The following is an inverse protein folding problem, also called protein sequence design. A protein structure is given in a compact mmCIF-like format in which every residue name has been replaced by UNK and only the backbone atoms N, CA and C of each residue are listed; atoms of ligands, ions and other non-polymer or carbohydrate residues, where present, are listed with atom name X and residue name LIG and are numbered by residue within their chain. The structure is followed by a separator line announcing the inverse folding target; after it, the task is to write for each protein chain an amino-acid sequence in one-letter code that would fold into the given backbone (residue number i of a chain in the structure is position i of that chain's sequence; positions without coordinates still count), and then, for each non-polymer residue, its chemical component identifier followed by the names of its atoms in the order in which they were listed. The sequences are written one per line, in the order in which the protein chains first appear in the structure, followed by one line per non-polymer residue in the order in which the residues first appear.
data_IF_825994591675
#
_entry.id   IF_825994591675
#
_cell.length_a   1.000
_cell.length_b   1.000
_cell.length_c   1.000
_cell.angle_alpha   90.00
_cell.angle_beta   90.00
_cell.angle_gamma   90.00
#
_symmetry.space_group_name_H-M   'P 1'
#
loop_
_entity.id
_entity.type
_entity.pdbx_description
1 polymer ?
#
# COMPACT_ATOMS: atom_id res chain seq x y z
N UNK A 1 5.79 -6.66 3.67
CA UNK A 1 6.32 -4.70 4.02
C UNK A 1 5.32 -3.97 4.35
N UNK A 2 4.35 -4.30 3.66
CA UNK A 2 3.32 -2.59 3.76
C UNK A 2 3.12 -2.06 5.51
N UNK A 3 3.05 -2.66 6.39
CA UNK A 3 2.74 -3.14 7.70
C UNK A 3 4.37 -1.78 8.29
N UNK A 4 5.20 -2.34 7.82
CA UNK A 4 6.22 -2.29 8.32
C UNK A 4 6.58 -0.62 7.69
N UNK A 5 6.42 -0.40 6.29
CA UNK A 5 7.06 0.87 6.02
C UNK A 5 5.87 2.19 6.35
N UNK A 6 4.54 2.15 6.86
CA UNK A 6 3.83 2.71 7.08
C UNK A 6 4.22 2.78 8.71
N UNK A 7 4.50 1.61 9.59
CA UNK A 7 5.20 1.99 11.03
C UNK A 7 6.05 2.85 10.70
N UNK A 8 7.42 2.73 9.66
CA UNK A 8 8.77 3.57 9.68
C UNK A 8 8.31 5.07 9.44
N UNK A 9 6.91 5.40 8.36
CA UNK A 9 6.92 6.78 7.91
C UNK A 9 5.94 7.25 8.17
N UNK A 10 5.41 6.82 9.71
CA UNK A 10 4.66 7.61 10.49
C UNK A 10 2.96 8.09 9.56
N UNK A 11 2.17 7.70 8.75
CA UNK A 11 1.91 7.66 7.89
C UNK A 11 0.85 7.56 8.19
N UNK A 12 0.58 7.15 9.44
CA UNK A 12 -1.23 7.78 9.93
C UNK A 12 -1.66 7.83 11.50
N UNK A 13 -2.36 7.95 12.40
CA UNK A 13 -2.42 8.08 13.29
C UNK A 13 -1.29 7.74 14.79
N UNK A 14 -0.91 6.67 14.30
CA UNK A 14 -0.41 5.77 15.12
C UNK A 14 0.35 4.80 14.19
N UNK A 15 1.90 4.37 15.04
CA UNK A 15 2.91 3.35 14.65
C UNK A 15 2.14 2.23 14.84
N UNK A 16 1.30 1.80 15.55
CA UNK A 16 0.83 0.88 16.49
C UNK A 16 0.93 -0.21 15.19
N UNK A 17 1.35 -1.48 15.47
CA UNK A 17 1.45 -2.58 14.93
C UNK A 17 0.20 -3.28 14.41
N UNK A 18 -0.57 -3.35 15.64
CA UNK A 18 -2.09 -3.82 15.49
C UNK A 18 -3.09 -3.27 14.76
N UNK A 19 -2.94 -1.90 14.64
CA UNK A 19 -3.38 -0.84 14.12
C UNK A 19 -3.31 -0.99 12.66
N UNK A 20 -1.85 -0.79 12.39
CA UNK A 20 -1.49 -0.94 11.20
C UNK A 20 -1.65 -2.51 10.13
N UNK A 21 -1.49 -3.73 10.89
CA UNK A 21 -1.74 -4.79 10.50
C UNK A 21 -3.85 -4.74 10.16
N UNK A 22 -4.43 -4.13 10.86
CA UNK A 22 -6.17 -4.03 10.97
C UNK A 22 -6.84 -3.38 9.71
N UNK A 23 -5.91 -2.65 9.45
CA UNK A 23 -5.99 -1.45 8.38
C UNK A 23 -5.39 -2.29 6.89
N UNK A 24 -4.70 -2.90 6.91
CA UNK A 24 -4.30 -3.82 6.24
C UNK A 24 -4.89 -4.85 5.46
N UNK A 25 -5.36 -5.57 6.73
CA UNK A 25 -6.39 -6.69 6.91
C UNK A 25 -7.83 -6.40 6.16
N UNK A 26 -8.21 -4.86 6.89
CA UNK A 26 -9.37 -4.74 6.21
C UNK A 26 -8.94 -4.33 4.83
N UNK A 27 -8.40 -3.60 4.04
CA UNK A 27 -7.67 -3.09 2.89
C UNK A 27 -7.94 -4.51 1.59
N UNK A 28 -7.62 -5.62 2.02
CA UNK A 28 -7.52 -6.65 1.27
C UNK A 28 -8.67 -7.78 1.98
N UNK A 29 -9.47 -7.62 2.75
CA UNK A 29 -10.66 -8.46 3.12
C UNK A 29 -11.60 -9.00 1.89
N UNK A 30 -11.48 -8.64 1.14
CA UNK A 30 -12.58 -8.41 -0.41
C UNK A 30 -12.12 -9.86 -1.19
N UNK A 31 -10.38 -9.59 -1.11
CA UNK A 31 -9.60 -10.81 -1.46
C UNK A 31 -9.93 -11.91 -1.92
N UNK A 32 -10.51 -12.66 -0.74
CA UNK A 32 -11.38 -13.79 -0.76
C UNK A 32 -12.82 -13.88 -2.33
N UNK A 33 -13.64 -12.77 -2.09
CA UNK A 33 -14.76 -12.49 -2.88
C UNK A 33 -14.32 -12.14 -3.98
N UNK A 34 -12.93 -11.48 -4.66
CA UNK A 34 -12.23 -11.75 -5.91
C UNK A 34 -12.00 -12.81 -6.21
N UNK A 35 -11.56 -13.58 -5.48
CA UNK A 35 -10.55 -15.15 -6.25
C UNK A 35 -12.14 -15.93 -6.39
N UNK A 36 -13.11 -15.64 -5.87
CA UNK A 36 -14.48 -16.42 -5.41
C UNK A 36 -15.65 -16.49 -6.74
N UNK A 37 -15.56 -15.13 -6.80
CA UNK A 37 -16.81 -14.76 -7.35
C UNK A 37 -16.48 -13.80 -8.72
N UNK A 38 -15.23 -13.14 -9.05
CA UNK A 38 -14.80 -12.74 -10.15
C UNK A 38 -14.18 -13.50 -11.01
N UNK A 39 -14.23 -14.04 -12.44
CA UNK A 39 -13.72 -14.55 -13.64
C UNK A 39 -12.36 -14.47 -13.56
N UNK A 40 -11.44 -15.88 -13.06
CA UNK A 40 -10.22 -15.62 -13.11
C UNK A 40 -9.58 -14.67 -14.38
N UNK A 41 -9.86 -15.21 -15.29
CA UNK A 41 -9.35 -14.28 -16.69
C UNK A 41 -9.31 -12.77 -16.58
N UNK A 42 -9.95 -12.05 -15.67
CA UNK A 42 -10.17 -10.36 -15.11
C UNK A 42 -9.40 -10.21 -14.06
N UNK A 43 -8.78 -11.02 -13.34
CA UNK A 43 -7.50 -10.65 -12.55
C UNK A 43 -6.39 -11.14 -12.66
N UNK A 44 -5.62 -10.15 -12.33
CA UNK A 44 -3.84 -10.78 -12.49
C UNK A 44 -3.82 -10.28 -11.09
N UNK A 45 -2.77 -11.22 -10.52
CA UNK A 45 -1.89 -11.20 -9.02
C UNK A 45 -0.60 -10.86 -9.67
N UNK A 46 -0.48 -9.64 -9.14
CA UNK A 46 1.50 -9.71 -8.91
C UNK A 46 2.08 -9.36 -7.97
N UNK A 47 3.06 -10.00 -7.55
CA UNK A 47 3.64 -10.05 -6.27
C UNK A 47 4.85 -8.89 -6.68
N UNK A 48 5.00 -7.71 -5.55
CA UNK A 48 6.02 -6.96 -5.89
C UNK A 48 7.55 -7.70 -5.59
N UNK A 49 7.63 -8.89 -5.24
CA UNK A 49 8.61 -9.73 -5.11
C UNK A 49 9.08 -9.91 -6.63
N UNK A 50 8.04 -10.79 -7.29
CA UNK A 50 8.59 -10.81 -8.48
C UNK A 50 8.64 -9.75 -9.50
N UNK A 51 7.79 -8.55 -9.41
CA UNK A 51 7.92 -7.64 -10.48
C UNK A 51 9.32 -6.80 -10.46
N UNK A 52 9.82 -6.88 -9.61
CA UNK A 52 11.52 -6.50 -8.99
C UNK A 52 12.36 -7.66 -9.26
N UNK A 53 12.51 -8.74 -9.01
CA UNK A 53 13.11 -9.66 -9.49
C UNK A 53 13.40 -10.33 -10.62
N UNK A 54 11.94 -10.34 -11.40
CA UNK A 54 11.52 -10.50 -12.99
C UNK A 54 10.88 -9.65 -13.78
N UNK A 55 11.27 -8.46 -13.94
CA UNK A 55 11.06 -7.12 -14.43
C UNK A 55 10.13 -7.39 -15.58
N UNK A 56 11.02 -7.66 -16.51
CA UNK A 56 10.77 -7.87 -17.93
C UNK A 56 9.72 -8.62 -18.11
N UNK A 57 9.68 -9.72 -17.59
CA UNK A 57 9.22 -11.16 -17.71
C UNK A 57 7.73 -10.91 -17.25
N UNK A 58 7.37 -10.03 -15.88
CA UNK A 58 6.35 -9.90 -15.12
C UNK A 58 5.21 -8.62 -16.30
N UNK A 59 5.99 -7.54 -16.72
CA UNK A 59 5.82 -6.41 -17.38
C UNK A 59 5.07 -7.23 -18.54
N UNK A 60 5.68 -8.12 -19.40
CA UNK A 60 5.18 -8.81 -20.07
C UNK A 60 4.15 -9.30 -20.16
N UNK A 61 3.89 -9.94 -18.82
CA UNK A 61 2.70 -10.64 -18.80
C UNK A 61 1.42 -9.69 -18.47
N UNK A 62 1.91 -8.44 -17.94
CA UNK A 62 0.67 -7.48 -17.62
C UNK A 62 0.23 -7.37 -19.37
N UNK A 63 1.18 -6.90 -20.13
CA UNK A 63 0.89 -6.63 -21.06
C UNK A 63 0.10 -7.61 -21.43
N UNK A 64 0.62 -8.60 -21.77
CA UNK A 64 -0.82 -10.08 -22.36
C UNK A 64 -1.88 -10.13 -21.62
N UNK A 65 -1.78 -9.86 -20.33
CA UNK A 65 -3.29 -9.82 -19.65
C UNK A 65 -3.80 -8.57 -20.15
N UNK A 66 -3.41 -7.28 -20.40
CA UNK A 66 -4.35 -6.39 -20.84
C UNK A 66 -4.29 -6.58 -22.19
N UNK A 67 -4.01 -7.03 -23.12
CA UNK A 67 -4.26 -7.44 -24.49
C UNK A 67 -3.23 -6.11 -25.39
N UNK A 68 -2.46 -5.81 -24.61
CA UNK A 68 -1.43 -4.61 -25.20
C UNK A 68 -0.17 -5.18 -25.84
N UNK A 69 0.42 -3.93 -26.43
CA UNK A 69 1.88 -4.46 -27.11
C UNK A 69 2.84 -4.40 -25.68
N UNK A 70 3.64 -5.00 -25.54
CA UNK A 70 5.21 -4.55 -24.95
C UNK A 70 5.88 -3.98 -25.71
N UNK A 71 6.19 -2.84 -25.07
CA UNK A 71 7.84 -2.13 -25.47
C UNK A 71 8.70 -1.79 -24.51
N UNK A 72 9.91 -1.86 -24.81
CA UNK A 72 11.45 -2.13 -24.29
C UNK A 72 11.35 -0.93 -23.48
N UNK A 73 11.22 0.05 -24.28
CA UNK A 73 11.24 1.47 -23.34
C UNK A 73 10.57 1.35 -21.81
N UNK A 74 9.68 0.59 -22.03
CA UNK A 74 8.52 0.35 -20.69
C UNK A 74 9.71 0.36 -19.48
N UNK A 75 10.66 -0.67 -19.24
CA UNK A 75 11.78 -0.71 -18.20
C UNK A 75 12.38 0.38 -18.66
N UNK A 76 12.46 1.27 -18.83
CA UNK A 76 12.99 2.83 -18.13
C UNK A 76 12.12 3.66 -17.82
N UNK A 77 11.03 3.49 -16.92
CA UNK A 77 10.05 4.06 -16.48
C UNK A 77 10.70 5.58 -15.89
N UNK A 78 11.57 5.24 -14.96
CA UNK A 78 12.40 6.14 -14.54
C UNK A 78 12.47 7.58 -15.42
N UNK A 79 13.05 7.55 -16.62
CA UNK A 79 13.06 8.44 -17.74
C UNK A 79 11.73 9.06 -18.28
N UNK A 80 10.98 8.20 -18.20
CA UNK A 80 9.44 8.58 -18.77
C UNK A 80 8.94 9.42 -17.92
N UNK A 81 9.44 8.73 -16.75
CA UNK A 81 8.73 9.38 -15.75
C UNK A 81 9.34 10.98 -15.14
N UNK A 82 10.18 10.46 -15.10
CA UNK A 82 11.06 12.65 -14.85
C UNK A 82 10.20 13.26 -16.19
N UNK A 83 10.74 12.53 -17.33
CA UNK A 83 10.14 13.85 -18.36
C UNK A 83 8.63 14.06 -18.31
N UNK A 84 7.88 12.94 -18.05
CA UNK A 84 6.39 13.49 -17.10
C UNK A 84 6.23 14.40 -16.47
N UNK A 85 7.04 14.47 -15.51
CA UNK A 85 6.66 15.52 -14.41
C UNK A 85 7.75 16.92 -14.99
N UNK A 86 8.63 16.79 -15.54
CA UNK A 86 8.91 18.44 -16.24
C UNK A 86 7.69 18.87 -17.38
N UNK A 87 7.36 17.96 -18.03
CA UNK A 87 6.24 18.65 -19.01
C UNK A 87 5.15 18.94 -18.22
N UNK A 88 4.49 18.07 -16.77
CA UNK A 88 3.46 19.15 -16.03
C UNK A 88 3.89 19.88 -15.22
N UNK A 89 5.16 20.46 -15.02
CA UNK A 89 5.87 21.26 -13.94
C UNK A 89 4.79 22.71 -14.21
N UNK A 90 4.88 22.90 -15.49
CA UNK A 90 4.31 24.69 -15.48
C UNK A 90 2.77 24.54 -15.86
N UNK A 91 2.31 23.29 -15.81
CA UNK A 91 0.42 22.88 -15.65
C UNK A 91 0.29 22.94 -13.82
N UNK A 92 1.35 22.02 -12.96
CA UNK A 92 0.10 21.62 -11.90
C UNK A 92 1.23 22.52 -10.82
N UNK A 93 2.19 23.97 -11.13
CA UNK A 93 2.78 24.47 -10.20
C UNK A 93 3.75 23.89 -9.32
N UNK A 94 5.09 25.22 -9.00
CA UNK A 94 6.38 24.51 -8.16
C UNK A 94 5.95 23.86 -6.84
N UNK A 95 4.96 24.25 -6.19
CA UNK A 95 4.57 23.80 -4.59
C UNK A 95 3.89 22.43 -4.70
N UNK A 96 3.20 22.23 -6.30
CA UNK A 96 2.53 20.37 -6.35
C UNK A 96 3.81 19.61 -6.98
N UNK A 97 4.91 20.33 -7.80
CA UNK A 97 5.45 19.74 -8.17
C UNK A 97 6.32 19.50 -7.37
N UNK A 98 7.21 20.07 -6.21
CA UNK A 98 7.64 19.51 -5.61
C UNK A 98 7.09 18.69 -4.41
N UNK A 99 6.25 18.51 -3.64
CA UNK A 99 5.65 18.05 -2.96
C UNK A 99 5.70 16.47 -4.15
N UNK A 100 5.76 16.35 -5.00
CA UNK A 100 5.29 15.05 -5.68
C UNK A 100 6.92 14.58 -6.15
N UNK A 101 7.80 15.21 -6.22
CA UNK A 101 8.72 14.61 -5.90
C UNK A 101 9.50 13.81 -4.91
N UNK A 102 8.93 15.18 -3.77
CA UNK A 102 9.19 14.41 -2.20
C UNK A 102 8.59 13.09 -2.08
N UNK A 103 7.53 13.02 -2.22
CA UNK A 103 6.59 11.65 -2.01
C UNK A 103 6.63 10.60 -2.93
N UNK A 104 7.11 11.20 -4.55
CA UNK A 104 7.68 9.80 -5.38
C UNK A 104 8.96 9.85 -6.19
N UNK A 105 9.96 10.16 -5.40
CA UNK A 105 11.17 10.25 -5.44
C UNK A 105 11.64 9.28 -6.08
N UNK A 106 11.40 8.00 -5.15
CA UNK A 106 11.86 6.16 -5.27
C UNK A 106 11.88 6.45 -6.56
N UNK A 107 10.44 6.99 -7.75
CA UNK A 107 10.27 6.06 -8.86
C UNK A 107 10.94 6.89 -9.83
N UNK A 108 12.12 7.85 -9.11
CA UNK A 108 12.98 9.16 -10.07
C UNK A 108 13.99 7.62 -9.94
N UNK A 109 14.36 6.87 -9.74
CA UNK A 109 15.25 5.75 -9.04
C UNK A 109 15.51 4.50 -9.71
N UNK A 110 15.97 3.90 -10.39
CA UNK A 110 16.63 2.12 -10.76
C UNK A 110 15.85 1.66 -9.81
N UNK A 111 15.03 0.37 -10.60
CA UNK A 111 14.65 -0.74 -9.34
C UNK A 111 15.43 -1.40 -8.78
N UNK A 112 15.71 -1.87 -7.26
CA UNK A 112 16.17 -1.75 -5.78
C UNK A 112 15.48 -2.94 -5.25
N UNK A 113 16.62 -3.93 -5.49
CA UNK A 113 15.59 -4.81 -4.53
C UNK A 113 16.08 -5.15 -2.90
N UNK A 114 16.68 -3.95 -2.60
CA UNK A 114 16.90 -3.85 -1.09
C UNK A 114 15.64 -3.84 -0.40
N UNK A 115 14.54 -3.72 -1.04
CA UNK A 115 13.03 -3.33 0.04
C UNK A 115 12.43 -5.15 0.14
N UNK A 116 13.18 -6.01 -1.16
CA UNK A 116 12.38 -7.58 -1.09
C UNK A 116 12.57 -7.98 0.44
N UNK A 117 11.47 -8.38 1.04
CA UNK A 117 11.32 -9.01 2.49
C UNK A 117 11.88 -8.55 3.29
N UNK A 118 11.91 -7.18 3.23
CA UNK A 118 12.41 -6.06 4.33
C UNK A 118 11.88 -6.21 5.97
N UNK A 119 10.48 -7.08 5.86
CA UNK A 119 9.45 -7.29 7.01
C UNK A 119 10.58 -8.53 8.07
N UNK A 120 10.96 -9.35 6.83
CA UNK A 120 11.22 -10.15 7.54
C UNK A 120 12.93 -10.30 8.43
N UNK A 121 13.40 -9.21 7.98
CA UNK A 121 14.89 -8.17 8.55
C UNK A 121 14.84 -7.85 10.44
N UNK A 122 13.32 -7.53 9.91
CA UNK A 122 13.21 -5.52 10.37
C UNK A 122 11.78 -5.94 11.75
N UNK A 123 11.18 -6.86 11.20
CA UNK A 123 10.02 -7.39 12.51
C UNK A 123 10.47 -8.18 13.30
N UNK A 124 10.53 -8.28 14.77
CA UNK A 124 10.82 -9.18 15.80
C UNK A 124 9.45 -10.67 15.62
N UNK A 125 9.98 -11.50 16.38
CA UNK A 125 9.04 -12.85 15.76
C UNK A 125 7.41 -12.51 16.95
N UNK A 126 7.47 -11.81 17.73
CA UNK A 126 6.04 -11.19 18.61
C UNK A 126 5.56 -10.41 17.52
N UNK A 127 6.40 -9.31 17.02
CA UNK A 127 5.21 -8.46 15.69
C UNK A 127 5.27 -9.49 14.46
N UNK A 128 5.87 -10.56 14.44
CA UNK A 128 5.19 -11.43 12.85
C UNK A 128 3.66 -11.93 13.34
N UNK A 129 3.93 -12.55 14.76
CA UNK A 129 3.45 -13.47 15.02
C UNK A 129 1.81 -13.04 15.39
N UNK A 130 1.64 -11.49 15.80
CA UNK A 130 0.81 -10.90 15.99
C UNK A 130 -0.16 -10.09 14.76
N UNK A 131 0.79 -9.96 14.15
CA UNK A 131 0.38 -9.62 12.57
C UNK A 131 -0.03 -11.33 11.72
N UNK A 132 0.00 -12.59 12.26
CA UNK A 132 -0.36 -13.30 11.29
C UNK A 132 -1.47 -13.84 11.99
N UNK A 133 -2.04 -13.32 13.38
CA UNK A 133 -3.07 -13.69 13.81
C UNK A 133 -4.33 -12.66 13.19
N UNK A 134 -3.87 -11.25 13.14
CA UNK A 134 -4.98 -10.05 12.18
C UNK A 134 -4.77 -10.26 11.03
N UNK A 135 -3.29 -10.98 10.36
CA UNK A 135 -3.97 -10.95 8.76
C UNK A 135 -3.61 -12.26 8.02
N UNK A 136 -3.31 -13.48 8.82
CA UNK A 136 -2.70 -14.36 8.58
C UNK A 136 -3.50 -15.55 7.07
N UNK A 137 -5.27 -15.34 8.06
CA UNK A 137 -6.12 -15.61 6.23
C UNK A 137 -5.86 -14.98 4.91
N UNK A 138 -6.38 -13.52 5.20
CA UNK A 138 -6.01 -12.27 3.97
C UNK A 138 -4.92 -12.92 3.28
N UNK A 139 -3.60 -13.14 4.26
CA UNK A 139 -2.16 -13.10 3.52
C UNK A 139 -2.53 -14.47 2.58
N UNK A 140 -2.76 -15.81 3.01
CA UNK A 140 -2.85 -17.14 2.40
C UNK A 140 -3.47 -16.98 1.06
N UNK A 141 -4.50 -16.02 0.81
CA UNK A 141 -5.34 -15.56 -0.21
C UNK A 141 -4.57 -14.81 -1.10
N UNK A 142 -3.47 -14.11 -0.91
CA UNK A 142 -2.35 -13.52 -1.42
C UNK A 142 -1.28 -14.14 -1.51
N UNK A 143 -0.87 -15.49 -1.08
CA UNK A 143 0.26 -16.62 -1.69
C UNK A 143 0.85 -16.12 -0.06
N UNK A 144 0.54 -15.12 0.73
CA UNK A 144 1.65 -15.16 1.98
C UNK A 144 1.71 -15.79 2.78
N UNK A 145 2.19 -17.13 3.30
CA UNK A 145 2.32 -17.25 4.38
C UNK A 145 2.60 -16.95 5.79
N UNK A 146 2.13 -16.14 6.55
CA UNK A 146 2.47 -15.71 7.31
C UNK A 146 2.87 -16.44 8.78
N UNK A 147 2.09 -17.62 8.89
CA UNK A 147 2.00 -18.73 10.02
C UNK A 147 3.41 -19.82 9.83
N UNK A 148 4.06 -19.38 9.13
CA UNK A 148 5.92 -19.65 9.44
C UNK A 148 6.31 -19.58 10.84
N UNK A 149 5.93 -18.15 11.10
CA UNK A 149 6.49 -17.69 12.31
C UNK A 149 5.60 -17.72 13.72
N UNK A 150 4.38 -18.45 13.46
CA UNK A 150 3.02 -18.82 14.71
C UNK A 150 2.10 -17.79 14.65
N UNK A 151 1.28 -18.07 15.56
CA UNK A 151 0.50 -16.94 15.85
C UNK A 151 0.52 -16.40 17.60
N UNK A 152 -0.25 -15.34 17.95
CA UNK A 152 -0.12 -15.24 19.44
C UNK A 152 -1.69 -14.30 19.54
N UNK A 153 -1.44 -14.71 20.87
CA UNK A 153 -3.02 -14.28 21.04
C UNK A 153 -2.95 -12.54 21.59
N UNK A 154 -3.74 -12.23 20.74
CA UNK A 154 -3.96 -10.84 21.59
C UNK A 154 -4.40 -10.36 23.05
N UNK A 155 -3.83 -9.32 23.45
CA UNK A 155 -4.16 -8.89 24.59
C UNK A 155 -5.17 -7.52 24.39
N UNK A 156 -5.73 -6.79 25.63
CA UNK A 156 -6.98 -6.48 25.56
C UNK A 156 -6.31 -5.02 24.79
N UNK A 157 -5.06 -4.51 25.09
CA UNK A 157 -4.69 -3.31 23.60
C UNK A 157 -4.53 -3.79 22.57
N UNK A 158 -4.21 -5.62 22.42
CA UNK A 158 -3.95 -5.60 20.72
C UNK A 158 -5.58 -5.01 20.41
N UNK A 159 -6.30 -5.96 21.11
CA UNK A 159 -8.00 -6.09 20.21
C UNK A 159 -8.06 -4.19 20.61
N UNK A 160 -8.25 -3.54 21.19
CA UNK A 160 -8.48 -1.93 21.49
C UNK A 160 -8.25 -1.10 20.12
N UNK A 161 -6.96 -1.82 19.49
CA UNK A 161 -6.15 -1.28 18.53
C UNK A 161 -6.79 -1.57 16.88
N UNK A 162 -6.53 -2.89 17.05
CA UNK A 162 -7.42 -3.63 15.77
C UNK A 162 -9.21 -3.07 15.89
N UNK A 163 -10.00 -2.86 17.11
CA UNK A 163 -11.19 -1.89 16.82
C UNK A 163 -10.88 -0.77 16.14
N UNK A 164 -10.23 0.09 16.72
CA UNK A 164 -9.77 1.34 16.46
C UNK A 164 -9.35 1.46 14.77
N UNK A 165 -9.02 0.43 14.49
CA UNK A 165 -8.43 0.53 13.12
C UNK A 165 -9.81 0.19 12.28
N UNK A 166 -10.82 -1.17 12.78
CA UNK A 166 -11.96 -1.40 12.27
C UNK A 166 -13.01 -0.31 12.37
N UNK A 167 -12.86 0.68 12.98
CA UNK A 167 -13.81 1.21 13.26
C UNK A 167 -13.41 2.78 12.20
N UNK A 168 -12.13 2.66 12.40
CA UNK A 168 -11.13 4.22 11.36
C UNK A 168 -11.81 3.99 10.12
N UNK A 169 -11.76 2.94 9.43
CA UNK A 169 -12.11 2.86 7.80
C UNK A 169 -13.80 3.16 8.15
N UNK A 170 -14.96 2.22 8.72
CA UNK A 170 -16.38 2.34 8.58
C UNK A 170 -16.32 3.67 8.73
N UNK A 171 -16.17 4.78 9.84
CA UNK A 171 -16.81 5.74 10.57
C UNK A 171 -16.29 6.74 9.31
N UNK A 172 -15.09 6.82 9.26
CA UNK A 172 -14.38 8.17 8.28
C UNK A 172 -15.25 7.60 6.99
N UNK A 173 -15.12 6.34 6.24
CA UNK A 173 -15.15 6.55 5.10
C UNK A 173 -17.07 6.97 4.56
N UNK A 174 -18.18 5.99 5.10
CA UNK A 174 -19.16 6.16 5.27
C UNK A 174 -19.79 7.71 5.51
N UNK A 175 -19.19 8.44 6.78
CA UNK A 175 -19.46 9.83 6.93
C UNK A 175 -18.20 10.74 6.06
N UNK A 176 -17.73 10.53 5.45
CA UNK A 176 -16.72 11.37 4.59
C UNK A 176 -17.73 11.49 3.03
N UNK A 177 -17.96 10.50 2.68
CA UNK A 177 -18.66 10.09 1.12
C UNK A 177 -19.35 11.35 1.41
N UNK A 178 -20.62 11.18 2.40
CA UNK A 178 -22.16 12.20 2.44
C UNK A 178 -21.67 13.50 2.48
N UNK A 179 -20.21 13.71 2.99
CA UNK A 179 -20.26 15.16 3.32
C UNK A 179 -19.99 16.34 1.90
N UNK A 180 -20.68 16.87 1.69
CA UNK A 180 -21.02 17.82 0.36
C UNK A 180 -19.78 18.23 0.02
N UNK A 181 -18.70 18.50 -0.87
CA UNK A 181 -17.30 19.08 -1.45
C UNK A 181 -17.02 19.98 -1.09
N UNK A 182 -17.68 21.05 -0.56
CA UNK A 182 -17.24 22.51 0.58
C UNK A 182 -16.83 22.33 1.75
N UNK A 183 -17.66 21.71 2.19
CA UNK A 183 -16.57 21.11 3.77
C UNK A 183 -15.70 19.80 3.59
N UNK A 184 -15.66 18.86 2.55
CA UNK A 184 -14.11 18.04 1.91
C UNK A 184 -13.45 18.92 2.12
N UNK A 185 -13.47 20.00 1.04
CA UNK A 185 -12.23 21.18 0.99
C UNK A 185 -12.01 21.95 2.09
N UNK A 186 -12.82 22.51 2.86
CA UNK A 186 -12.73 22.98 4.05
C UNK A 186 -11.85 22.52 5.23
N UNK A 187 -12.52 20.71 5.50
CA UNK A 187 -11.41 20.30 6.31
C UNK A 187 -10.23 20.21 5.92
N UNK A 188 -10.14 19.96 4.30
CA UNK A 188 -8.40 19.72 3.83
C UNK A 188 -8.09 20.95 4.11
N UNK A 189 -8.52 22.21 3.86
CA UNK A 189 -7.55 22.90 3.82
C UNK A 189 -6.99 23.65 5.80
N UNK A 190 -8.27 23.12 6.65
CA UNK A 190 -8.05 23.08 7.76
C UNK A 190 -6.69 22.27 8.47
N UNK A 191 -6.92 20.98 7.80
CA UNK A 191 -5.61 19.83 8.08
C UNK A 191 -4.30 19.95 7.09
N UNK A 192 -4.21 21.06 6.37
CA UNK A 192 -2.86 21.72 5.77
C UNK A 192 -2.76 22.78 6.70
N UNK A 193 -2.96 23.61 7.12
CA UNK A 193 -2.73 24.58 8.07
C UNK A 193 -2.03 24.13 9.20
N UNK A 194 -2.13 22.69 9.56
CA UNK A 194 -0.44 21.63 10.58
C UNK A 194 0.40 21.88 10.02
N UNK A 195 1.76 22.06 10.75
CA UNK A 195 3.10 22.12 10.26
C UNK A 195 2.90 20.35 10.92
N UNK A 196 3.71 19.94 9.63
CA UNK A 196 4.03 18.29 9.72
C UNK A 196 5.19 18.64 10.82
N UNK A 197 5.01 18.72 12.11
CA UNK A 197 6.09 18.19 12.83
C UNK A 197 7.18 16.84 12.80
#
# INVERSE_FOLDING_TARGET
DNVLIRKKRNLHSTSDIIYLAGIWNDTYKNVKYLFEKVNPNKIKIIHYEDLIQQTEQTVREICEFFEVRYFKEMLNYQVNYKKYLEIKRSIIGEAYYQRTLDFQSSLLKPISKDKINLWKKELNTEQLQKIATVCGNTARYLQYDLYEYGAKKLNLSDKWQLLKANMHRYQFLKLYLKLPIWLKIWIKKIRNKKPMC
#
